data_IF_810742865712
#
_entry.id   IF_810742865712
#
_cell.length_a   1.000
_cell.length_b   1.000
_cell.length_c   1.000
_cell.angle_alpha   90.00
_cell.angle_beta   90.00
_cell.angle_gamma   90.00
#
_symmetry.space_group_name_H-M   'P 1'
#
loop_
_entity.id
_entity.type
_entity.pdbx_description
1 polymer ?
#
# COMPACT_ATOMS: atom_id res chain seq x y z
N UNK A 1 5.90 -8.75 -44.48
CA UNK A 1 5.30 -10.02 -43.46
C UNK A 1 5.08 -10.35 -42.36
N UNK A 2 3.97 -10.44 -41.77
CA UNK A 2 3.61 -10.63 -40.64
C UNK A 2 3.37 -12.58 -41.01
N UNK A 3 4.08 -13.11 -40.23
CA UNK A 3 4.08 -14.51 -40.31
C UNK A 3 2.93 -14.40 -38.54
N UNK A 4 1.68 -14.67 -39.33
CA UNK A 4 0.60 -14.15 -38.05
C UNK A 4 0.09 -15.61 -37.35
N UNK A 5 1.32 -15.58 -36.55
CA UNK A 5 0.86 -16.88 -35.09
C UNK A 5 -0.73 -16.25 -34.52
N UNK A 6 -1.13 -17.56 -34.16
CA UNK A 6 -2.45 -17.18 -33.69
C UNK A 6 -2.23 -15.95 -32.42
N UNK A 7 -2.64 -15.55 -31.53
CA UNK A 7 -2.52 -14.31 -30.46
C UNK A 7 -2.99 -15.88 -29.71
N UNK A 8 -2.51 -15.57 -27.91
CA UNK A 8 -2.63 -16.69 -27.18
C UNK A 8 -4.11 -17.31 -26.41
N UNK A 9 -4.44 -16.03 -27.09
CA UNK A 9 -6.56 -16.96 -26.49
C UNK A 9 -6.86 -17.98 -27.74
N UNK A 10 -6.35 -16.87 -29.51
CA UNK A 10 -6.76 -17.86 -30.27
C UNK A 10 -6.26 -19.24 -30.11
N UNK A 11 -5.05 -18.99 -29.95
CA UNK A 11 -4.20 -20.80 -30.00
C UNK A 11 -5.01 -21.25 -28.58
N UNK A 12 -4.97 -20.78 -27.76
CA UNK A 12 -5.36 -22.34 -26.87
C UNK A 12 -7.10 -22.23 -27.09
N UNK A 13 -7.78 -21.09 -27.44
CA UNK A 13 -9.47 -22.25 -27.64
C UNK A 13 -9.77 -23.20 -29.07
N UNK A 14 -8.72 -22.85 -29.75
CA UNK A 14 -8.11 -23.73 -31.02
C UNK A 14 -8.97 -23.30 -32.11
N UNK A 15 -8.83 -21.90 -32.18
CA UNK A 15 -9.72 -20.84 -33.22
C UNK A 15 -9.01 -20.01 -34.03
N UNK A 16 -9.27 -20.00 -35.97
CA UNK A 16 -8.76 -19.34 -36.05
C UNK A 16 -8.62 -17.57 -35.70
N UNK A 17 -7.44 -17.18 -35.54
CA UNK A 17 -7.26 -15.56 -35.75
C UNK A 17 -7.48 -14.71 -36.11
N UNK A 18 -8.38 -13.91 -36.40
CA UNK A 18 -8.85 -13.07 -37.38
C UNK A 18 -8.12 -11.91 -37.40
N UNK A 19 -7.67 -11.03 -38.75
CA UNK A 19 -7.39 -10.08 -38.39
C UNK A 19 -7.56 -8.39 -37.01
N UNK A 20 -9.05 -8.93 -37.24
CA UNK A 20 -10.01 -7.40 -35.98
C UNK A 20 -10.05 -8.60 -34.92
N UNK A 21 -9.10 -9.49 -34.20
CA UNK A 21 -9.59 -10.08 -33.42
C UNK A 21 -9.01 -9.33 -32.00
N UNK A 22 -10.50 -9.74 -31.21
CA UNK A 22 -10.39 -8.45 -29.96
C UNK A 22 -9.22 -8.81 -28.76
N UNK A 23 -8.55 -10.05 -28.78
CA UNK A 23 -7.90 -10.83 -28.10
C UNK A 23 -6.49 -10.24 -28.62
N UNK A 24 -6.23 -9.74 -29.68
CA UNK A 24 -4.70 -10.09 -30.00
C UNK A 24 -4.17 -8.92 -29.75
N UNK A 25 -4.23 -7.51 -29.41
CA UNK A 25 -4.01 -6.44 -28.88
C UNK A 25 -3.15 -7.02 -26.92
N UNK A 26 -4.18 -7.37 -26.31
CA UNK A 26 -3.56 -8.08 -24.88
C UNK A 26 -2.92 -8.95 -24.42
N UNK A 27 -3.30 -9.77 -25.40
CA UNK A 27 -2.60 -11.55 -25.00
C UNK A 27 -2.08 -11.68 -26.61
N UNK A 28 -0.47 -11.46 -27.03
CA UNK A 28 0.09 -11.84 -27.42
C UNK A 28 0.75 -13.16 -27.49
N UNK A 29 1.15 -13.74 -28.97
CA UNK A 29 1.76 -15.02 -28.88
C UNK A 29 2.88 -15.35 -27.24
N UNK A 30 3.53 -14.48 -27.54
CA UNK A 30 4.68 -14.35 -26.32
C UNK A 30 4.58 -14.83 -25.35
N UNK A 31 3.20 -14.63 -25.00
CA UNK A 31 2.74 -14.82 -23.58
C UNK A 31 1.27 -15.83 -23.21
N UNK A 32 1.62 -17.40 -23.03
CA UNK A 32 0.37 -18.00 -23.67
C UNK A 32 -0.24 -18.29 -22.43
N UNK A 33 0.76 -17.87 -20.92
CA UNK A 33 0.15 -18.18 -19.94
C UNK A 33 -0.47 -17.09 -19.21
N UNK A 34 -0.80 -16.06 -19.62
CA UNK A 34 -0.99 -14.76 -19.38
C UNK A 34 -3.00 -15.08 -19.88
N UNK A 35 -2.96 -15.66 -21.06
CA UNK A 35 -4.27 -16.01 -21.52
C UNK A 35 -4.97 -17.09 -20.27
N UNK A 36 -3.87 -18.38 -20.13
CA UNK A 36 -4.48 -19.37 -20.08
C UNK A 36 -5.00 -19.27 -18.54
N UNK A 37 -4.25 -18.89 -17.43
CA UNK A 37 -4.85 -17.80 -16.24
C UNK A 37 -5.81 -16.81 -16.03
N UNK A 38 -6.26 -16.40 -16.89
CA UNK A 38 -7.09 -15.69 -16.93
C UNK A 38 -8.65 -16.42 -17.41
N UNK A 39 -7.96 -17.01 -18.35
CA UNK A 39 -9.16 -18.27 -18.55
C UNK A 39 -9.88 -19.34 -17.98
N UNK A 40 -8.75 -19.85 -17.11
CA UNK A 40 -9.01 -20.63 -16.11
C UNK A 40 -9.61 -20.13 -14.59
N UNK A 41 -9.69 -18.58 -14.61
CA UNK A 41 -10.77 -18.35 -13.44
C UNK A 41 -11.96 -17.58 -13.48
N UNK A 42 -11.64 -16.59 -15.12
CA UNK A 42 -12.82 -15.94 -15.19
C UNK A 42 -13.77 -16.36 -16.32
N UNK A 43 -12.87 -17.44 -17.40
CA UNK A 43 -13.89 -17.92 -18.55
C UNK A 43 -13.89 -17.07 -19.97
N UNK A 44 -13.38 -18.23 -21.30
CA UNK A 44 -13.26 -16.95 -22.65
C UNK A 44 -14.59 -16.27 -22.34
N UNK A 45 -15.66 -16.36 -22.46
CA UNK A 45 -16.73 -15.81 -22.54
C UNK A 45 -17.57 -14.47 -21.61
N UNK A 46 -16.71 -14.65 -20.31
CA UNK A 46 -16.51 -13.46 -19.33
C UNK A 46 -15.70 -12.08 -19.81
N UNK A 47 -13.99 -12.89 -20.42
CA UNK A 47 -13.49 -12.13 -21.03
C UNK A 47 -13.80 -11.20 -22.27
N UNK A 48 -14.10 -12.13 -23.03
CA UNK A 48 -15.10 -11.69 -24.34
C UNK A 48 -16.17 -10.27 -24.28
N UNK A 49 -16.82 -10.68 -22.91
CA UNK A 49 -17.77 -9.66 -22.79
C UNK A 49 -17.40 -8.58 -22.11
N UNK A 50 -16.12 -8.06 -21.24
CA UNK A 50 -15.34 -7.87 -20.38
C UNK A 50 -14.60 -6.70 -21.15
N UNK A 51 -14.42 -7.07 -22.60
CA UNK A 51 -13.52 -6.68 -23.54
C UNK A 51 -14.24 -6.08 -25.14
N UNK A 52 -16.20 -6.36 -24.41
CA UNK A 52 -16.70 -6.04 -25.57
C UNK A 52 -18.07 -5.01 -25.04
N UNK A 53 -18.13 -3.78 -25.59
CA UNK A 53 -19.02 -3.16 -25.10
C UNK A 53 -20.37 -3.19 -26.28
N UNK A 54 -20.90 -4.05 -25.86
CA UNK A 54 -21.97 -4.56 -26.66
C UNK A 54 -23.53 -5.32 -26.38
N UNK A 55 -24.61 -4.58 -25.20
CA UNK A 55 -25.84 -4.52 -25.09
C UNK A 55 -26.57 -4.63 -24.04
N UNK A 56 -27.30 -4.12 -23.52
CA UNK A 56 -27.75 -3.51 -22.23
C UNK A 56 -28.76 -4.27 -21.24
N UNK A 57 -28.55 -5.21 -20.69
CA UNK A 57 -29.71 -5.68 -20.60
C UNK A 57 -29.17 -6.55 -19.20
N UNK A 58 -28.45 -6.50 -18.27
CA UNK A 58 -27.59 -7.21 -16.97
C UNK A 58 -26.58 -6.11 -16.01
N UNK A 59 -27.37 -5.98 -14.68
CA UNK A 59 -27.48 -5.13 -13.75
C UNK A 59 -25.19 -5.38 -13.78
N UNK A 60 -24.96 -6.18 -14.09
CA UNK A 60 -23.15 -6.38 -14.21
C UNK A 60 -22.98 -5.43 -14.79
N UNK A 61 -23.29 -4.62 -15.92
CA UNK A 61 -22.97 -3.63 -17.17
C UNK A 61 -22.55 -1.97 -16.22
N UNK A 62 -22.59 -2.15 -15.07
CA UNK A 62 -22.03 -0.76 -15.31
C UNK A 62 -20.86 0.02 -15.07
N UNK A 63 -20.05 -1.63 -14.42
CA UNK A 63 -18.44 -1.23 -14.65
C UNK A 63 -17.92 -1.17 -16.01
N UNK A 64 -18.80 -1.99 -17.03
CA UNK A 64 -18.00 -2.20 -18.30
C UNK A 64 -18.30 -1.65 -19.40
N UNK A 65 -19.44 -0.85 -19.33
CA UNK A 65 -20.11 -0.90 -20.32
C UNK A 65 -19.67 0.93 -21.38
N UNK A 66 -17.99 1.21 -21.00
CA UNK A 66 -17.61 2.62 -21.71
C UNK A 66 -16.24 2.58 -21.33
N UNK A 67 -15.25 1.11 -21.14
CA UNK A 67 -13.81 1.29 -21.61
C UNK A 67 -13.56 2.40 -22.45
N UNK A 68 -13.02 3.11 -22.21
CA UNK A 68 -12.28 3.38 -23.73
C UNK A 68 -10.99 2.47 -24.27
N UNK A 69 -10.34 2.84 -25.67
CA UNK A 69 -10.03 1.33 -26.09
C UNK A 69 -8.46 1.51 -25.34
N UNK A 70 -8.37 2.72 -24.77
CA UNK A 70 -6.74 3.49 -23.96
C UNK A 70 -6.79 2.70 -22.84
N UNK A 71 -8.39 2.17 -21.89
CA UNK A 71 -8.26 1.51 -20.48
C UNK A 71 -8.32 -0.29 -20.45
N UNK A 72 -8.59 -0.72 -22.20
CA UNK A 72 -8.77 -1.35 -22.27
C UNK A 72 -7.55 -2.62 -21.68
N UNK A 73 -6.12 -2.17 -22.12
CA UNK A 73 -4.75 -2.32 -22.01
C UNK A 73 -4.69 -2.62 -20.06
N UNK A 74 -5.51 -1.60 -19.76
CA UNK A 74 -5.69 -1.81 -17.91
C UNK A 74 -6.28 -2.84 -17.08
N UNK A 75 -7.46 -2.74 -17.57
CA UNK A 75 -8.64 -3.74 -17.35
C UNK A 75 -7.97 -5.08 -17.60
N UNK A 76 -7.21 -5.20 -19.08
CA UNK A 76 -6.37 -6.81 -19.49
C UNK A 76 -5.99 -6.77 -18.46
N UNK A 77 -4.78 -6.01 -17.87
CA UNK A 77 -3.67 -6.54 -17.02
C UNK A 77 -4.48 -6.63 -15.73
N UNK A 78 -5.32 -6.05 -14.51
CA UNK A 78 -5.73 -5.83 -13.89
C UNK A 78 -6.77 -7.83 -13.63
N UNK A 79 -7.03 -8.15 -14.76
CA UNK A 79 -8.09 -9.37 -14.94
C UNK A 79 -6.65 -10.49 -14.80
N UNK A 80 -5.63 -9.92 -15.16
CA UNK A 80 -4.24 -11.19 -15.13
C UNK A 80 -3.91 -11.21 -13.75
N UNK A 81 -3.55 -9.92 -13.15
CA UNK A 81 -3.41 -9.65 -12.06
C UNK A 81 -4.23 -10.53 -10.99
N UNK A 82 -5.43 -10.24 -10.98
CA UNK A 82 -6.63 -10.91 -9.94
C UNK A 82 -6.60 -12.40 -10.61
N UNK A 83 -6.39 -12.66 -11.37
CA UNK A 83 -6.56 -14.24 -11.56
C UNK A 83 -5.25 -15.05 -11.29
N UNK A 84 -3.55 -14.44 -11.28
CA UNK A 84 -2.72 -14.94 -10.58
C UNK A 84 -3.18 -14.92 -9.42
N UNK A 85 -3.76 -13.92 -8.40
CA UNK A 85 -3.96 -13.62 -7.03
C UNK A 85 -4.74 -14.83 -6.88
N UNK A 86 -5.72 -15.41 -7.28
CA UNK A 86 -6.86 -16.46 -7.38
C UNK A 86 -6.28 -18.01 -7.33
N UNK A 87 -5.27 -17.92 -8.48
CA UNK A 87 -4.61 -19.26 -8.67
C UNK A 87 -3.79 -19.40 -7.59
N UNK A 88 -2.79 -18.47 -6.91
CA UNK A 88 -2.00 -18.32 -5.75
C UNK A 88 -3.08 -18.20 -4.25
N UNK A 89 -3.75 -18.34 -4.57
CA UNK A 89 -5.18 -18.09 -2.79
C UNK A 89 -5.91 -17.90 -3.34
N UNK A 90 -6.81 -19.79 -3.39
CA UNK A 90 -8.03 -20.07 -3.80
C UNK A 90 -8.91 -19.74 -3.07
N UNK A 91 -8.49 -19.03 -1.68
CA UNK A 91 -9.72 -18.98 -0.84
C UNK A 91 -9.78 -17.69 -0.77
N UNK A 92 -8.85 -16.40 -0.64
CA UNK A 92 -8.80 -15.21 -0.82
C UNK A 92 -8.43 -14.20 -2.11
N UNK A 93 -7.75 -14.75 -3.08
CA UNK A 93 -6.93 -14.27 -4.09
C UNK A 93 -6.56 -12.71 -3.60
N UNK A 94 -7.01 -11.84 -4.69
CA UNK A 94 -6.53 -10.69 -4.43
C UNK A 94 -7.08 -9.50 -3.27
N UNK A 95 -8.08 -10.30 -2.52
CA UNK A 95 -8.87 -9.68 -1.14
C UNK A 95 -7.95 -10.20 -0.18
N UNK A 96 -6.88 -11.16 -0.33
CA UNK A 96 -6.08 -11.30 0.74
C UNK A 96 -4.53 -10.18 0.90
N UNK A 97 -4.47 -9.57 -0.43
CA UNK A 97 -3.79 -8.45 -0.38
C UNK A 97 -3.78 -7.77 0.27
N UNK A 98 -5.24 -7.06 -0.07
CA UNK A 98 -6.02 -5.84 0.50
C UNK A 98 -6.17 -5.96 1.94
N UNK A 99 -6.95 -6.93 2.84
CA UNK A 99 -6.59 -6.99 3.93
C UNK A 99 -5.84 -6.95 4.06
N UNK A 100 -4.71 -7.69 4.24
CA UNK A 100 -2.71 -7.52 4.58
C UNK A 100 -2.29 -5.78 4.53
N UNK A 101 -2.76 -5.08 3.28
CA UNK A 101 -2.18 -3.58 2.91
C UNK A 101 -3.51 -2.76 4.37
N UNK A 102 -4.59 -3.41 4.41
CA UNK A 102 -5.45 -2.07 4.98
C UNK A 102 -5.08 -2.61 6.12
N UNK A 103 -4.46 -3.64 6.91
CA UNK A 103 -4.04 -3.84 8.48
C UNK A 103 -2.48 -2.98 8.56
N UNK A 104 -2.01 -3.41 7.62
CA UNK A 104 -0.63 -2.28 7.29
C UNK A 104 -0.60 -0.84 7.77
N UNK A 105 -1.55 -0.44 6.69
CA UNK A 105 -1.80 1.10 6.51
C UNK A 105 -2.69 1.16 8.09
N UNK A 106 -3.88 0.19 9.22
CA UNK A 106 -3.91 0.80 10.22
C UNK A 106 -2.52 1.05 11.37
N UNK A 107 -1.81 -0.05 11.65
CA UNK A 107 -0.51 -0.29 12.02
C UNK A 107 0.30 0.79 12.19
N UNK A 108 0.48 1.08 10.78
CA UNK A 108 1.56 2.39 10.60
C UNK A 108 0.77 3.60 10.97
N UNK A 109 -0.39 4.07 10.88
CA UNK A 109 -1.21 4.97 11.10
C UNK A 109 -1.51 5.21 12.86
N UNK A 110 -1.67 3.84 13.53
CA UNK A 110 -1.48 4.00 15.11
C UNK A 110 0.20 4.44 15.56
N UNK A 111 1.13 4.18 14.68
CA UNK A 111 2.60 4.10 15.28
C UNK A 111 2.74 5.89 14.89
N UNK A 112 2.38 5.69 13.48
CA UNK A 112 2.65 7.90 13.46
C UNK A 112 1.98 8.54 14.63
N UNK A 113 0.53 7.73 15.19
CA UNK A 113 -0.29 8.73 16.40
C UNK A 113 0.45 8.59 17.34
N UNK A 114 0.87 7.26 17.77
CA UNK A 114 1.93 7.11 19.21
C UNK A 114 2.99 8.31 19.30
N UNK A 115 3.68 8.19 17.68
CA UNK A 115 5.40 9.14 17.69
C UNK A 115 4.60 10.47 17.97
N UNK A 116 3.53 11.24 17.33
CA UNK A 116 3.30 12.43 17.46
C UNK A 116 2.17 13.04 19.03
N UNK A 117 2.24 12.14 19.90
CA UNK A 117 1.59 12.35 20.70
C UNK A 117 2.90 12.27 22.23
N UNK A 118 3.82 11.55 21.69
CA UNK A 118 5.13 11.68 22.58
C UNK A 118 5.50 12.92 21.75
N UNK A 119 5.57 13.49 20.53
CA UNK A 119 6.39 14.86 20.28
C UNK A 119 6.14 15.73 20.76
N UNK A 120 4.69 16.02 20.89
CA UNK A 120 3.67 16.57 22.17
C UNK A 120 4.03 16.94 23.21
N UNK A 121 4.31 15.76 24.00
CA UNK A 121 4.51 15.61 25.16
C UNK A 121 5.81 16.26 25.31
N UNK A 122 6.78 15.58 24.88
CA UNK A 122 8.30 16.35 25.03
C UNK A 122 8.14 18.04 24.64
N UNK A 123 7.19 18.68 23.96
CA UNK A 123 7.32 19.65 23.89
C UNK A 123 6.47 20.48 24.82
N UNK A 124 5.87 19.93 25.62
CA UNK A 124 4.94 21.13 26.92
C UNK A 124 6.23 20.77 27.74
N UNK A 125 6.74 19.53 28.20
CA UNK A 125 7.81 19.69 29.05
C UNK A 125 8.96 20.75 28.63
N UNK A 126 8.88 20.94 27.69
CA UNK A 126 10.19 22.28 27.56
C UNK A 126 9.91 23.07 27.69
N UNK A 127 8.61 23.44 27.56
CA UNK A 127 7.94 25.14 27.97
C UNK A 127 7.43 25.19 29.27
N UNK A 128 7.60 24.27 30.09
CA UNK A 128 7.63 24.72 32.15
C UNK A 128 8.43 25.54 32.21
N UNK A 129 7.81 26.36 32.49
CA UNK A 129 8.51 27.96 33.14
C UNK A 129 9.40 27.13 34.88
N UNK A 130 10.59 27.51 34.46
CA UNK A 130 11.92 27.13 35.18
C UNK A 130 10.87 27.61 36.63
N UNK A 131 11.07 26.52 38.00
CA UNK A 131 10.77 26.97 39.51
C UNK A 131 11.35 28.56 39.51
N UNK A 132 10.40 29.43 40.23
CA UNK A 132 10.80 30.59 40.58
C UNK A 132 12.17 30.03 41.45
N UNK A 133 13.06 30.77 41.35
CA UNK A 133 14.32 30.26 41.52
C UNK A 133 14.15 31.32 43.38
N UNK A 134 13.88 31.01 44.11
CA UNK A 134 13.56 31.41 45.73
C UNK A 134 15.56 31.88 45.83
N UNK A 135 15.34 33.30 45.62
CA UNK A 135 17.04 33.30 46.25
C UNK A 135 16.80 34.01 47.70
N UNK A 136 17.91 33.03 48.44
CA UNK A 136 18.16 33.22 49.81
C UNK A 136 18.13 34.56 50.19
N UNK A 137 16.93 34.98 50.87
CA UNK A 137 16.90 36.43 51.51
C UNK A 137 17.83 36.23 52.29
N UNK A 138 19.47 37.02 52.14
CA UNK A 138 20.38 37.16 53.43
C UNK A 138 20.21 38.31 53.98
N UNK A 139 19.58 37.83 55.21
CA UNK A 139 19.36 38.89 55.95
C UNK A 139 19.74 38.40 57.41
N UNK A 140 21.24 38.92 57.74
CA UNK A 140 22.03 38.50 58.81
C UNK A 140 22.60 39.86 58.64
N UNK A 141 22.20 40.96 59.61
CA UNK A 141 23.27 42.02 59.86
C UNK A 141 23.72 41.16 60.92
N UNK A 142 25.09 40.95 61.13
CA UNK A 142 26.09 41.70 61.99
C UNK A 142 25.58 41.26 63.46
N UNK A 143 26.34 40.58 64.11
CA UNK A 143 27.18 40.48 65.76
C UNK A 143 28.10 39.65 65.86
N UNK A 144 29.36 39.33 65.26
CA UNK A 144 29.73 39.12 66.38
C UNK A 144 30.16 37.67 66.66
N UNK A 145 31.70 37.06 65.85
CA UNK A 145 32.78 36.03 66.42
C UNK A 145 33.38 35.39 65.42
N UNK A 146 34.96 35.34 65.83
CA UNK A 146 35.72 35.21 65.06
C UNK A 146 35.98 33.47 64.33
N UNK A 147 36.80 33.65 63.47
CA UNK A 147 37.39 32.43 62.61
C UNK A 147 37.99 31.24 63.19
N UNK A 148 37.08 29.83 63.18
CA UNK A 148 38.36 28.85 63.85
C UNK A 148 38.21 28.08 62.62
N UNK A 149 39.99 27.73 62.27
CA UNK A 149 40.30 26.44 61.45
C UNK A 149 39.88 25.25 61.78
N UNK A 150 39.57 24.00 60.50
CA UNK A 150 41.02 22.85 61.16
C UNK A 150 40.32 21.84 59.61
N UNK A 151 41.31 21.57 58.41
CA UNK A 151 41.36 20.36 58.09
C UNK A 151 40.53 19.92 57.18
N UNK A 152 41.22 19.22 56.33
CA UNK A 152 40.75 18.23 55.61
C UNK A 152 41.21 16.70 55.99
N UNK A 153 41.00 15.94 55.13
CA UNK A 153 42.03 15.13 54.56
C UNK A 153 41.63 15.10 53.14
N UNK A 154 42.39 14.45 52.06
CA UNK A 154 42.21 14.23 50.66
C UNK A 154 42.44 12.75 50.98
N UNK A 155 41.59 11.84 49.86
CA UNK A 155 41.99 10.67 49.15
C UNK A 155 41.41 10.14 47.90
N UNK A 156 41.73 10.87 46.60
CA UNK A 156 41.93 10.13 45.63
C UNK A 156 41.50 8.89 45.26
N UNK A 157 41.47 8.70 44.11
CA UNK A 157 41.43 8.00 43.09
C UNK A 157 42.23 8.50 41.43
#
# INVERSE_FOLDING_TARGET
>A
MRSCSPCAACKLLRRRCAEDCIFAPYFPSQDPHRFAIVHKVFGASNISKALQAKKPFDLFEIILQELPVDQRGDAASSMVYEANARVRDPVYGCVGAISYLQNQVSQLQMELTVAQTELLRIKMQQDLPSPPYLAPTNNFNNIDSQPEYLNFPSSTN
#
